data_IF_965178110617
#
_entry.id   IF_965178110617
#
_cell.length_a   1.000
_cell.length_b   1.000
_cell.length_c   1.000
_cell.angle_alpha   90.00
_cell.angle_beta   90.00
_cell.angle_gamma   90.00
#
_symmetry.space_group_name_H-M   'P 1'
#
loop_
_entity.id
_entity.type
_entity.pdbx_description
1 polymer ?
#
# COMPACT_ATOMS: atom_id res chain seq x y z
N UNK A 1 -0.92 0.43 27.08
CA UNK A 1 0.79 0.29 26.77
C UNK A 1 1.21 1.43 25.62
N UNK A 2 2.35 2.04 25.88
CA UNK A 2 2.89 3.05 25.02
C UNK A 2 2.73 2.40 23.56
N UNK A 3 2.61 3.29 22.93
CA UNK A 3 2.47 3.27 21.32
C UNK A 3 3.24 4.18 20.22
N UNK A 4 3.86 4.06 19.22
CA UNK A 4 4.45 5.01 18.10
C UNK A 4 3.45 4.88 17.44
N UNK A 5 2.53 6.08 17.01
CA UNK A 5 1.47 5.95 15.46
C UNK A 5 2.37 7.06 14.57
N UNK A 6 2.06 6.84 13.30
CA UNK A 6 2.20 7.40 12.61
C UNK A 6 1.24 7.24 11.41
N UNK A 7 0.89 7.98 10.29
CA UNK A 7 0.38 7.72 9.14
C UNK A 7 1.09 8.73 7.95
N UNK A 8 0.39 8.31 6.59
CA UNK A 8 0.83 9.17 5.45
C UNK A 8 0.14 8.49 4.13
N UNK A 9 0.41 8.85 3.19
CA UNK A 9 -0.19 8.26 2.24
C UNK A 9 1.09 8.76 0.46
N UNK A 10 0.62 7.50 0.03
CA UNK A 10 1.96 7.73 -1.94
C UNK A 10 1.60 9.10 -2.57
N UNK A 11 2.01 9.31 -3.18
CA UNK A 11 1.79 10.71 -3.91
C UNK A 11 0.87 9.98 -5.36
N UNK A 12 -0.64 10.37 -5.36
CA UNK A 12 -1.31 9.80 -6.91
C UNK A 12 -0.50 9.45 -7.96
N UNK A 13 -0.93 8.35 -8.21
CA UNK A 13 -0.15 7.78 -9.72
C UNK A 13 0.89 7.66 -9.80
N UNK A 14 1.81 7.73 -8.33
CA UNK A 14 3.33 7.41 -8.65
C UNK A 14 3.62 6.02 -7.78
N UNK A 15 4.92 6.12 -7.91
CA UNK A 15 5.39 4.40 -7.32
C UNK A 15 4.75 2.94 -8.04
N UNK A 16 3.88 2.68 -8.26
CA UNK A 16 3.42 1.25 -8.85
C UNK A 16 4.63 0.93 -9.52
N UNK A 17 4.30 -0.30 -9.39
CA UNK A 17 5.30 -1.45 -10.43
C UNK A 17 4.69 -2.81 -10.62
N UNK A 18 4.88 -2.78 -11.81
CA UNK A 18 4.21 -4.26 -12.27
C UNK A 18 4.43 -5.39 -11.30
N UNK A 19 3.57 -6.34 -11.23
CA UNK A 19 3.84 -7.63 -10.57
C UNK A 19 3.52 -8.80 -12.02
N UNK A 20 2.59 -8.69 -12.31
CA UNK A 20 2.24 -9.62 -13.77
C UNK A 20 1.09 -8.69 -14.30
N UNK A 21 0.45 -9.31 -15.51
CA UNK A 21 -0.62 -8.83 -16.39
C UNK A 21 -1.40 -8.30 -15.82
N UNK A 22 -2.02 -8.94 -14.55
CA UNK A 22 -3.49 -8.66 -14.08
C UNK A 22 -3.25 -8.56 -12.25
N UNK A 23 -1.77 -7.86 -12.04
CA UNK A 23 -1.47 -7.14 -10.75
C UNK A 23 0.09 -6.11 -10.66
N UNK A 24 -0.60 -5.29 -9.98
CA UNK A 24 0.80 -4.59 -9.54
C UNK A 24 0.71 -4.54 -8.36
N UNK A 25 2.24 -3.84 -7.64
CA UNK A 25 2.39 -3.59 -6.03
C UNK A 25 2.88 -2.03 -6.28
N UNK A 26 3.27 -1.73 -4.80
CA UNK A 26 4.03 -0.31 -4.44
C UNK A 26 4.40 -0.84 -3.21
N UNK A 27 6.19 -0.12 -3.03
CA UNK A 27 6.56 -0.05 -1.75
C UNK A 27 6.09 1.15 -0.96
N UNK A 28 6.25 0.95 0.29
CA UNK A 28 5.39 2.37 0.90
C UNK A 28 6.64 2.21 1.93
N UNK A 29 7.14 3.67 1.91
CA UNK A 29 8.46 3.61 2.85
C UNK A 29 7.78 4.57 3.75
N UNK A 30 8.39 3.72 4.94
CA UNK A 30 7.91 4.48 6.26
C UNK A 30 9.04 4.61 7.45
N UNK A 31 10.35 5.14 6.78
CA UNK A 31 11.45 5.26 7.28
C UNK A 31 11.52 6.44 8.33
N UNK A 32 12.09 5.78 9.66
CA UNK A 32 12.00 7.41 10.38
C UNK A 32 10.80 7.73 11.36
N UNK A 33 9.58 6.55 10.85
CA UNK A 33 8.46 6.64 11.85
C UNK A 33 8.29 5.62 13.08
N UNK A 34 8.80 4.75 13.11
CA UNK A 34 9.04 3.39 13.57
C UNK A 34 10.72 3.28 14.62
N UNK A 35 10.64 2.70 15.64
CA UNK A 35 12.04 2.03 16.68
C UNK A 35 11.99 0.68 15.21
N UNK A 36 13.78 0.93 15.24
CA UNK A 36 14.38 -0.38 14.91
C UNK A 36 14.25 -1.52 15.78
N UNK A 37 14.01 -1.31 17.19
CA UNK A 37 14.14 -1.73 18.04
C UNK A 37 13.10 -2.56 19.08
N UNK A 38 11.93 -2.29 18.38
CA UNK A 38 10.45 -2.69 18.82
C UNK A 38 10.59 -3.10 18.09
N UNK A 39 8.65 -3.92 17.97
CA UNK A 39 8.20 -4.75 17.50
C UNK A 39 7.71 -4.09 15.89
N UNK A 40 7.41 -4.61 14.94
CA UNK A 40 6.94 -4.26 13.52
C UNK A 40 5.50 -3.92 13.67
N UNK A 41 5.84 -2.35 13.44
CA UNK A 41 4.26 -1.88 12.91
C UNK A 41 2.92 -2.61 12.96
N UNK A 42 1.89 -2.54 12.97
CA UNK A 42 0.37 -3.06 12.53
C UNK A 42 0.24 -1.88 11.57
N UNK A 43 0.14 -2.07 10.23
CA UNK A 43 -0.52 -1.07 9.24
C UNK A 43 -1.98 -1.50 8.91
N UNK A 44 -2.66 -0.54 8.76
CA UNK A 44 -4.22 0.03 8.31
C UNK A 44 -3.82 0.43 7.44
N UNK A 45 -4.48 0.02 6.03
CA UNK A 45 -4.31 0.75 4.78
C UNK A 45 -5.61 1.37 4.00
N UNK A 46 -5.55 1.91 3.12
CA UNK A 46 -6.85 1.78 2.00
C UNK A 46 -6.22 2.64 0.96
N UNK A 47 -6.98 2.08 -0.38
CA UNK A 47 -6.59 2.53 -1.81
C UNK A 47 -7.86 3.69 -1.61
N UNK A 48 -7.25 4.43 -2.27
CA UNK A 48 -7.63 6.20 -2.68
C UNK A 48 -7.47 6.24 -3.67
N UNK A 49 -8.23 7.51 -4.57
CA UNK A 49 -7.91 7.89 -6.28
C UNK A 49 -9.19 8.11 -6.68
N UNK A 50 -9.36 8.56 -8.18
CA UNK A 50 -10.46 9.34 -8.72
C UNK A 50 -11.46 8.38 -9.30
N UNK A 51 -11.29 7.04 -9.52
CA UNK A 51 -11.90 6.27 -9.95
C UNK A 51 -11.41 4.94 -9.98
N UNK A 52 -12.22 3.58 -10.36
CA UNK A 52 -11.78 2.74 -10.34
C UNK A 52 -11.20 1.77 -9.29
N UNK A 53 -11.07 2.09 -8.10
CA UNK A 53 -10.78 1.31 -6.74
C UNK A 53 -11.80 0.05 -6.81
N UNK A 54 -12.88 0.08 -7.14
CA UNK A 54 -13.80 -1.26 -7.18
C UNK A 54 -13.21 -2.37 -7.60
N UNK A 55 -12.36 -2.43 -9.02
CA UNK A 55 -11.83 -3.03 -9.86
C UNK A 55 -10.80 -3.81 -9.65
N UNK A 56 -10.23 -3.47 -8.22
CA UNK A 56 -8.84 -4.02 -7.45
C UNK A 56 -9.43 -4.91 -6.23
N UNK A 57 -8.36 -5.89 -6.25
CA UNK A 57 -8.41 -6.95 -5.08
C UNK A 57 -6.93 -6.46 -3.97
N UNK A 58 -6.98 -6.65 -2.66
CA UNK A 58 -5.75 -6.92 -2.54
C UNK A 58 -5.37 -5.76 -1.68
N UNK A 59 -6.02 -4.51 -1.71
CA UNK A 59 -5.72 -3.14 -0.84
C UNK A 59 -5.72 -3.48 0.72
N UNK A 60 -5.88 -4.73 1.15
CA UNK A 60 -5.99 -5.04 2.00
C UNK A 60 -4.63 -5.79 2.97
N UNK A 61 -3.45 -6.24 1.79
CA UNK A 61 -3.19 -7.32 2.18
C UNK A 61 -1.69 -6.32 2.16
N UNK A 62 -0.93 -6.08 3.18
CA UNK A 62 0.18 -5.40 3.53
C UNK A 62 1.36 -6.85 3.72
N UNK A 63 2.02 -6.74 2.63
CA UNK A 63 3.19 -7.98 2.76
C UNK A 63 4.52 -6.88 3.27
N UNK A 64 5.69 -8.04 3.79
CA UNK A 64 7.09 -8.16 4.18
C UNK A 64 7.03 -6.62 4.81
N UNK A 65 5.87 -6.54 6.18
CA UNK A 65 5.82 -5.36 6.31
C UNK A 65 7.65 -5.45 7.54
N UNK A 66 8.04 -4.20 7.89
CA UNK A 66 9.24 -3.89 8.55
C UNK A 66 8.89 -2.51 9.07
N UNK A 67 10.17 -2.18 10.17
CA UNK A 67 10.03 -0.61 10.40
C UNK A 67 10.25 0.48 9.68
N UNK A 68 10.81 0.57 8.66
CA UNK A 68 11.26 1.43 7.68
C UNK A 68 10.15 1.09 6.45
N UNK A 69 9.10 0.11 6.32
CA UNK A 69 8.14 0.03 5.16
C UNK A 69 7.80 -1.30 5.22
N UNK A 70 6.93 -1.42 3.87
CA UNK A 70 5.98 -3.05 3.57
C UNK A 70 5.03 -2.58 2.15
N UNK A 71 5.09 -3.80 1.21
CA UNK A 71 4.59 -3.52 0.38
C UNK A 71 3.02 -3.73 0.46
N UNK A 72 2.05 -3.25 -0.58
CA UNK A 72 0.80 -3.49 -1.04
C UNK A 72 1.21 -3.75 -2.40
N UNK A 73 0.04 -4.97 -2.79
CA UNK A 73 -0.19 -5.98 -4.02
C UNK A 73 -1.58 -5.67 -4.32
N UNK A 74 -1.83 -4.60 -5.71
CA UNK A 74 -3.51 -4.89 -6.08
C UNK A 74 -3.28 -6.14 -6.82
N UNK A 75 -4.61 -6.96 -6.92
CA UNK A 75 -4.36 -7.52 -8.21
C UNK A 75 -6.28 -7.05 -9.15
N UNK A 76 -6.22 -7.76 -10.07
CA UNK A 76 -7.60 -7.24 -10.24
C UNK A 76 -8.71 -8.40 -9.93
N UNK A 77 -10.11 -7.99 -9.92
CA UNK A 77 -10.93 -8.32 -9.16
C UNK A 77 -12.06 -9.57 -10.11
N UNK A 78 -12.09 -8.88 -11.87
CA UNK A 78 -12.28 -9.74 -12.71
C UNK A 78 -11.10 -10.54 -13.38
N UNK A 79 -11.69 -11.53 -13.67
CA UNK A 79 -10.67 -13.01 -14.52
C UNK A 79 -10.45 -12.09 -15.85
N UNK A 80 -9.66 -11.93 -15.69
CA UNK A 80 -9.27 -11.42 -17.71
C UNK A 80 -8.92 -9.97 -17.43
N UNK A 81 -9.40 -9.11 -16.49
CA UNK A 81 -9.21 -7.83 -16.86
C UNK A 81 -7.78 -7.11 -16.45
N UNK A 82 -7.16 -6.62 -17.42
CA UNK A 82 -5.63 -6.49 -16.93
C UNK A 82 -5.69 -5.38 -15.81
N UNK A 83 -4.91 -5.88 -15.38
CA UNK A 83 -4.93 -4.17 -13.79
C UNK A 83 -3.26 -4.29 -14.13
N UNK A 84 -2.59 -2.96 -14.46
CA UNK A 84 -1.21 -2.76 -15.15
C UNK A 84 -1.17 -0.77 -14.32
N UNK A 85 0.09 -0.90 -14.27
CA UNK A 85 0.42 0.71 -13.81
C UNK A 85 0.37 1.50 -14.52
N UNK A 86 -0.43 1.58 -15.68
CA UNK A 86 -1.23 3.05 -16.32
C UNK A 86 -2.50 2.59 -15.40
N UNK A 87 -3.02 1.97 -15.78
CA UNK A 87 -4.44 2.19 -14.60
C UNK A 87 -4.71 2.87 -13.62
N UNK A 88 -3.34 2.89 -12.81
CA UNK A 88 -2.85 2.98 -11.34
C UNK A 88 -3.21 4.70 -11.66
N UNK A 89 -2.37 5.38 -12.63
CA UNK A 89 -2.03 6.17 -12.95
C UNK A 89 -3.28 7.30 -14.09
N UNK A 90 -3.75 6.48 -14.46
CA UNK A 90 -5.34 7.31 -15.26
C UNK A 90 -6.09 7.71 -14.05
N UNK A 91 -5.90 6.54 -13.01
CA UNK A 91 -7.23 6.80 -12.24
C UNK A 91 -6.32 7.40 -10.98
N UNK A 92 -5.28 7.90 -10.96
CA UNK A 92 -4.73 8.78 -9.78
C UNK A 92 -4.59 7.84 -8.35
N UNK A 93 -4.23 6.54 -8.81
CA UNK A 93 -3.89 5.67 -7.65
C UNK A 93 -3.09 5.97 -6.47
N UNK A 94 -3.67 5.85 -5.28
CA UNK A 94 -2.51 6.14 -4.06
C UNK A 94 -3.32 5.20 -2.78
N UNK A 95 -2.29 4.79 -2.03
CA UNK A 95 -2.30 3.93 -0.75
C UNK A 95 -2.66 5.15 0.60
N UNK A 96 -3.78 5.21 1.14
CA UNK A 96 -3.17 6.20 2.52
C UNK A 96 -2.87 4.81 3.22
N UNK A 97 -1.87 5.13 4.87
CA UNK A 97 -1.07 4.55 5.25
C UNK A 97 -1.35 4.77 7.08
N UNK A 98 -2.16 4.14 8.29
CA UNK A 98 -1.51 4.08 9.32
C UNK A 98 -1.10 2.91 9.94
N UNK A 99 -0.03 3.51 10.44
CA UNK A 99 0.82 2.49 11.32
C UNK A 99 0.98 2.62 12.92
N UNK A 100 0.58 1.66 13.67
CA UNK A 100 1.06 1.45 15.17
C UNK A 100 2.24 0.15 15.56
N UNK A 101 3.28 0.92 16.22
CA UNK A 101 4.09 0.30 16.76
C UNK A 101 3.84 -0.26 18.54
N UNK A 102 4.01 -1.30 18.80
CA UNK A 102 3.83 -1.13 20.65
C UNK A 102 5.22 -1.52 20.78
N UNK A 103 5.24 -1.29 22.44
CA UNK A 103 6.41 -1.19 22.92
C UNK A 103 6.70 -2.76 23.99
#
# INVERSE_FOLDING_TARGET
MPSITAAGRTTPGKGWQTHSDYAIYIDIDTSGHFSSTSDVPIYTISLGGDNGMWDSNGAQCVYRATHDGFRVYLRSNFRDTKLDVASAQDNNWFINWHGVQQF
#
